data_IF_219836252783
#
_entry.id   IF_219836252783
#
_cell.length_a   1.000
_cell.length_b   1.000
_cell.length_c   1.000
_cell.angle_alpha   90.00
_cell.angle_beta   90.00
_cell.angle_gamma   90.00
#
_symmetry.space_group_name_H-M   'P 1'
#
loop_
_entity.id
_entity.type
_entity.pdbx_description
1 polymer ?
#
# COMPACT_ATOMS: atom_id res chain seq x y z
N UNK A 1 24.70 -43.71 0.51
CA UNK A 1 24.22 -42.80 0.18
C UNK A 1 23.71 -41.74 -0.51
N UNK A 2 22.48 -41.49 -0.33
CA UNK A 2 21.57 -40.58 -1.43
C UNK A 2 22.22 -39.64 -1.50
N UNK A 3 22.36 -38.60 -2.25
CA UNK A 3 23.52 -37.42 -2.68
C UNK A 3 22.47 -36.33 -1.54
N UNK A 4 21.70 -35.84 -1.35
CA UNK A 4 20.94 -34.98 -0.48
C UNK A 4 21.32 -35.29 1.00
N UNK A 5 21.22 -36.73 1.34
CA UNK A 5 21.34 -36.34 2.33
C UNK A 5 23.13 -36.15 3.04
N UNK A 6 24.25 -36.09 2.30
CA UNK A 6 25.39 -35.61 2.27
C UNK A 6 25.69 -33.96 2.09
N UNK A 7 24.79 -33.19 1.46
CA UNK A 7 24.33 -31.96 1.59
C UNK A 7 23.61 -31.34 2.96
N UNK A 8 22.51 -32.39 3.48
CA UNK A 8 21.59 -31.82 4.43
C UNK A 8 23.17 -32.28 5.47
N UNK A 9 23.39 -33.12 6.27
CA UNK A 9 24.66 -33.00 6.84
C UNK A 9 25.55 -31.81 7.08
N UNK A 10 26.09 -31.63 5.64
CA UNK A 10 27.07 -30.52 5.35
C UNK A 10 26.31 -29.32 6.07
N UNK A 11 25.33 -28.90 5.98
CA UNK A 11 24.67 -27.85 6.42
C UNK A 11 24.31 -28.08 7.76
N UNK A 12 23.60 -28.80 8.24
CA UNK A 12 23.80 -29.30 9.94
C UNK A 12 25.17 -28.90 10.29
N UNK A 13 25.90 -29.96 10.23
CA UNK A 13 27.90 -29.20 10.96
C UNK A 13 28.36 -27.94 10.36
N UNK A 14 27.75 -27.28 9.15
CA UNK A 14 28.50 -25.73 9.36
C UNK A 14 27.60 -24.85 8.79
N UNK A 15 26.44 -24.75 9.23
CA UNK A 15 25.26 -23.37 9.31
C UNK A 15 26.04 -22.86 9.94
N UNK A 16 26.89 -22.59 11.05
CA UNK A 16 27.35 -21.14 11.63
C UNK A 16 28.09 -20.71 10.68
N UNK A 17 29.20 -21.09 10.13
CA UNK A 17 30.28 -20.62 9.15
C UNK A 17 29.34 -20.09 8.05
N UNK A 18 29.02 -21.21 7.68
CA UNK A 18 28.05 -20.24 6.26
C UNK A 18 27.22 -19.40 6.69
N UNK A 19 26.12 -18.86 8.22
CA UNK A 19 25.97 -18.24 7.75
C UNK A 19 26.45 -16.89 8.04
N UNK A 20 27.93 -16.92 9.14
CA UNK A 20 28.43 -15.85 8.78
C UNK A 20 29.42 -15.06 7.73
N UNK A 21 29.63 -16.04 6.60
CA UNK A 21 30.32 -15.79 5.80
C UNK A 21 29.09 -15.21 4.47
N UNK A 22 27.96 -15.89 4.32
CA UNK A 22 26.15 -15.02 4.07
C UNK A 22 26.08 -13.62 4.32
N UNK A 23 26.54 -13.29 5.47
CA UNK A 23 25.97 -12.38 6.27
C UNK A 23 26.85 -11.14 5.90
N UNK A 24 27.74 -11.14 6.19
CA UNK A 24 29.53 -10.47 5.72
C UNK A 24 29.37 -10.45 4.46
N UNK A 25 28.86 -10.94 3.27
CA UNK A 25 28.35 -10.57 2.19
C UNK A 25 27.44 -9.79 1.74
N UNK A 26 26.03 -10.31 2.36
CA UNK A 26 24.96 -9.69 2.42
C UNK A 26 24.94 -7.58 2.48
N UNK A 27 25.65 -7.59 3.60
CA UNK A 27 26.63 -6.26 4.07
C UNK A 27 27.48 -5.78 3.69
N UNK A 28 27.98 -6.23 2.31
CA UNK A 28 28.78 -5.34 1.19
C UNK A 28 28.39 -5.39 -0.20
N UNK A 29 27.26 -6.32 -0.42
CA UNK A 29 26.73 -6.21 -1.55
C UNK A 29 25.76 -5.55 -2.25
N UNK A 30 26.44 -4.44 -3.43
CA UNK A 30 25.61 -3.60 -3.75
C UNK A 30 24.10 -3.74 -4.01
N UNK A 31 23.91 -4.82 -4.03
CA UNK A 31 22.34 -5.45 -4.28
C UNK A 31 21.35 -6.04 -3.39
N UNK A 32 22.25 -5.31 -2.32
CA UNK A 32 21.63 -5.74 -0.59
C UNK A 32 21.64 -4.70 0.15
N UNK A 33 21.66 -3.27 -0.74
CA UNK A 33 22.02 -2.03 0.71
C UNK A 33 21.44 -1.69 1.79
N UNK A 34 19.90 -2.44 1.92
CA UNK A 34 19.47 -2.58 2.90
C UNK A 34 19.55 -3.23 3.96
N UNK A 35 20.56 -4.32 4.08
CA UNK A 35 21.37 -4.70 4.97
C UNK A 35 22.05 -4.12 5.38
N UNK A 36 23.12 -3.25 4.66
CA UNK A 36 24.28 -3.00 4.60
C UNK A 36 24.30 -2.82 6.98
N UNK A 37 23.23 -2.21 6.82
CA UNK A 37 23.63 -0.99 8.37
C UNK A 37 22.78 -2.25 9.68
N UNK A 38 22.46 -3.79 9.07
CA UNK A 38 22.23 -4.49 9.74
C UNK A 38 23.39 -5.40 10.35
N UNK A 39 23.02 -5.42 12.69
CA UNK A 39 24.26 -5.95 12.66
C UNK A 39 24.08 -7.80 12.66
N UNK A 40 25.40 -8.15 12.19
CA UNK A 40 25.95 -9.47 12.15
C UNK A 40 24.94 -10.17 13.29
N UNK A 41 25.08 -9.62 14.74
CA UNK A 41 24.03 -10.59 15.42
C UNK A 41 22.98 -11.04 15.18
N UNK A 42 22.36 -10.23 14.15
CA UNK A 42 20.45 -9.82 13.75
C UNK A 42 21.05 -10.93 12.33
N UNK A 43 21.62 -10.94 11.89
CA UNK A 43 21.55 -11.56 10.28
C UNK A 43 22.12 -13.05 10.57
N UNK A 44 23.12 -13.32 11.44
CA UNK A 44 23.52 -14.51 11.58
C UNK A 44 22.67 -15.54 12.02
N UNK A 45 21.88 -15.43 13.11
CA UNK A 45 20.79 -16.05 13.46
C UNK A 45 18.96 -16.05 12.34
N UNK A 46 19.30 -15.20 11.62
CA UNK A 46 18.04 -15.24 10.48
C UNK A 46 18.41 -16.33 9.37
N UNK A 47 20.20 -16.49 8.47
CA UNK A 47 20.42 -17.30 8.18
C UNK A 47 20.08 -18.93 8.55
N UNK A 48 20.65 -19.26 9.93
CA UNK A 48 20.32 -20.27 10.90
C UNK A 48 19.07 -20.83 10.61
N UNK A 49 18.56 -19.99 10.95
CA UNK A 49 16.73 -20.27 10.83
C UNK A 49 16.30 -20.80 10.11
N UNK A 50 16.57 -20.28 8.78
CA UNK A 50 16.24 -20.69 7.24
C UNK A 50 17.10 -22.23 6.97
N UNK A 51 18.28 -22.02 7.39
CA UNK A 51 18.98 -23.17 7.01
C UNK A 51 18.43 -24.76 7.59
N UNK A 52 18.03 -24.32 8.76
CA UNK A 52 17.18 -25.04 9.88
C UNK A 52 15.73 -25.48 9.22
N UNK A 53 15.09 -24.73 8.41
CA UNK A 53 13.88 -24.64 7.72
C UNK A 53 13.93 -25.70 6.74
N UNK A 54 14.93 -25.19 5.95
CA UNK A 54 15.68 -25.54 4.79
C UNK A 54 15.81 -27.32 4.93
N UNK A 55 16.19 -27.44 5.86
CA UNK A 55 16.91 -28.99 6.00
C UNK A 55 15.47 -29.91 6.35
N UNK A 56 14.05 -29.21 7.24
CA UNK A 56 12.68 -29.82 7.16
C UNK A 56 12.21 -29.85 5.99
N UNK A 57 12.12 -29.16 4.99
CA UNK A 57 12.03 -29.14 3.89
C UNK A 57 12.33 -30.55 2.65
N UNK A 58 14.04 -30.89 3.25
CA UNK A 58 14.38 -31.74 2.47
C UNK A 58 13.61 -33.27 3.17
N UNK A 59 13.21 -33.59 4.02
CA UNK A 59 12.68 -34.53 4.98
C UNK A 59 11.44 -35.15 4.74
N UNK A 60 10.41 -34.01 4.44
CA UNK A 60 9.01 -34.39 3.92
C UNK A 60 8.77 -34.57 2.61
N UNK A 61 8.00 -35.23 1.95
CA UNK A 61 7.09 -35.52 0.86
C UNK A 61 6.86 -34.35 -0.14
N UNK A 62 6.38 -33.64 0.95
CA UNK A 62 5.48 -31.90 0.64
C UNK A 62 6.54 -30.83 1.47
N UNK A 63 7.68 -30.88 0.44
CA UNK A 63 8.21 -29.21 1.00
C UNK A 63 7.69 -28.35 1.05
N UNK A 64 6.82 -27.72 -0.51
CA UNK A 64 5.91 -26.74 -0.16
C UNK A 64 5.40 -26.19 0.61
N UNK A 65 4.38 -27.65 1.33
CA UNK A 65 3.15 -27.39 2.04
C UNK A 65 3.66 -26.83 3.85
N UNK A 66 4.77 -27.84 3.81
CA UNK A 66 5.32 -27.47 5.33
C UNK A 66 6.15 -26.14 5.64
N UNK A 67 6.81 -26.02 4.21
CA UNK A 67 7.33 -24.39 4.87
C UNK A 67 6.53 -23.19 4.53
N UNK A 68 5.14 -23.18 3.82
CA UNK A 68 4.41 -22.12 3.57
C UNK A 68 4.72 -20.90 4.45
N UNK A 69 4.07 -21.42 5.85
CA UNK A 69 3.97 -20.41 7.12
C UNK A 69 5.58 -20.09 7.45
N UNK A 70 6.65 -21.07 7.92
CA UNK A 70 7.60 -20.28 7.69
C UNK A 70 7.88 -19.32 6.97
N UNK A 71 7.85 -19.06 5.44
CA UNK A 71 8.18 -18.62 4.39
C UNK A 71 7.26 -16.71 4.41
N UNK A 72 6.04 -17.13 5.09
CA UNK A 72 5.57 -15.94 5.14
C UNK A 72 5.46 -15.33 6.42
N UNK A 73 6.17 -15.91 7.54
CA UNK A 73 6.29 -15.31 8.56
C UNK A 73 7.80 -14.58 8.43
N UNK A 74 8.72 -15.18 7.43
CA UNK A 74 10.28 -15.20 7.24
C UNK A 74 9.69 -13.45 6.29
N UNK A 75 8.80 -13.43 5.44
CA UNK A 75 8.46 -12.10 4.27
C UNK A 75 7.77 -11.21 5.18
N UNK A 76 7.35 -11.14 6.38
CA UNK A 76 6.71 -10.35 7.42
C UNK A 76 7.71 -9.60 8.31
N UNK A 77 8.52 -10.21 8.39
CA UNK A 77 9.51 -9.60 9.19
C UNK A 77 10.84 -9.16 8.44
N UNK A 78 11.03 -9.34 7.11
CA UNK A 78 11.94 -8.74 5.90
C UNK A 78 10.99 -7.02 5.67
N UNK A 79 9.66 -7.82 5.61
CA UNK A 79 8.63 -6.60 5.11
C UNK A 79 8.50 -5.34 6.53
N UNK A 80 8.55 -5.65 7.75
CA UNK A 80 8.72 -4.91 8.85
C UNK A 80 10.16 -4.36 9.09
N UNK A 81 10.78 -4.69 8.37
CA UNK A 81 12.63 -4.33 8.51
C UNK A 81 12.39 -3.37 6.91
N UNK A 82 11.65 -3.01 6.47
CA UNK A 82 11.80 -2.47 5.58
C UNK A 82 12.22 -2.38 4.19
N UNK A 83 12.94 -3.90 4.15
CA UNK A 83 13.56 -4.71 3.24
C UNK A 83 13.08 -4.46 1.87
N UNK A 84 13.17 -4.23 0.82
CA UNK A 84 12.32 -4.50 -0.44
C UNK A 84 12.57 -5.64 -1.02
N UNK A 85 11.65 -5.86 -1.58
CA UNK A 85 11.31 -7.24 -2.05
C UNK A 85 12.73 -7.95 -2.85
N UNK A 86 12.87 -6.95 -3.58
CA UNK A 86 14.31 -7.56 -4.47
C UNK A 86 15.06 -8.18 -3.85
N UNK A 87 15.32 -7.23 -2.76
CA UNK A 87 16.91 -7.06 -1.77
C UNK A 87 16.73 -8.79 -1.12
N UNK A 88 15.57 -8.91 -0.52
CA UNK A 88 15.52 -9.97 0.50
C UNK A 88 15.31 -10.87 -0.78
N UNK A 89 14.62 -11.20 -2.02
CA UNK A 89 15.18 -12.33 -3.08
C UNK A 89 16.58 -12.52 -3.35
N UNK A 90 17.79 -11.45 -3.18
CA UNK A 90 18.78 -11.86 -3.92
C UNK A 90 19.71 -12.02 -2.47
N UNK A 91 19.42 -11.74 -1.27
CA UNK A 91 19.55 -12.48 -0.28
C UNK A 91 19.69 -13.71 0.09
N UNK A 92 18.15 -14.44 -0.30
CA UNK A 92 18.04 -15.71 -0.54
C UNK A 92 18.86 -16.72 -1.65
N UNK A 93 18.92 -15.79 -2.88
CA UNK A 93 20.25 -16.15 -3.89
C UNK A 93 21.46 -15.83 -3.42
N UNK A 94 21.91 -15.34 -2.44
CA UNK A 94 23.55 -15.58 -1.71
C UNK A 94 23.05 -16.51 -0.98
N UNK A 95 22.47 -16.53 -0.02
CA UNK A 95 21.97 -17.87 0.89
C UNK A 95 22.28 -18.80 -0.08
N UNK A 96 21.67 -19.54 -0.81
CA UNK A 96 22.08 -20.77 -1.43
C UNK A 96 23.01 -20.72 -2.52
N UNK A 97 24.14 -19.65 -2.37
CA UNK A 97 25.51 -19.69 -3.30
C UNK A 97 26.10 -19.92 -2.38
N UNK A 98 26.31 -19.37 -0.91
CA UNK A 98 26.77 -20.07 0.29
C UNK A 98 26.69 -21.46 0.77
N UNK A 99 25.71 -22.15 0.34
CA UNK A 99 25.82 -23.33 1.03
C UNK A 99 26.43 -24.07 -0.20
N UNK A 100 26.37 -24.19 -1.50
CA UNK A 100 26.87 -24.28 -2.76
C UNK A 100 28.43 -24.48 -2.37
N UNK A 101 28.53 -23.14 -2.43
CA UNK A 101 30.13 -22.93 -2.02
C UNK A 101 31.02 -23.87 -1.37
N UNK A 102 30.05 -23.93 0.01
CA UNK A 102 30.55 -24.46 0.84
C UNK A 102 30.74 -26.27 0.71
N UNK A 103 30.16 -26.71 0.23
CA UNK A 103 29.97 -27.73 -0.31
C UNK A 103 30.89 -28.23 -1.39
N UNK A 104 31.09 -27.35 -2.36
CA UNK A 104 32.21 -27.37 -3.64
C UNK A 104 33.53 -27.50 -2.88
N UNK A 105 34.03 -26.02 -2.14
CA UNK A 105 35.35 -26.77 -1.47
C UNK A 105 35.40 -27.43 -0.52
N UNK A 106 34.74 -28.01 -0.26
CA UNK A 106 34.73 -29.25 0.77
C UNK A 106 34.82 -30.43 -0.10
N UNK A 107 35.21 -30.71 -1.27
CA UNK A 107 35.75 -31.82 -2.08
C UNK A 107 34.95 -33.44 -1.46
N UNK A 108 33.56 -33.21 -1.87
CA UNK A 108 32.64 -34.15 -1.34
C UNK A 108 32.55 -35.43 -2.76
N UNK A 109 32.90 -34.77 -3.73
CA UNK A 109 32.25 -35.41 -4.84
C UNK A 109 33.41 -35.70 -5.85
N UNK A 110 34.86 -36.62 -5.34
CA UNK A 110 35.70 -37.43 -6.00
C UNK A 110 35.29 -38.30 -7.25
N UNK A 111 34.45 -39.16 -6.86
CA UNK A 111 33.77 -40.35 -8.21
C UNK A 111 32.61 -39.49 -8.81
N UNK A 112 32.88 -40.55 -9.81
CA UNK A 112 31.56 -39.82 -11.11
C UNK A 112 30.28 -40.34 -10.20
N UNK A 113 30.06 -41.17 -9.63
CA UNK A 113 28.63 -41.39 -8.44
C UNK A 113 28.63 -40.31 -8.04
N UNK A 114 29.49 -39.76 -7.31
CA UNK A 114 28.92 -38.46 -6.02
C UNK A 114 29.17 -37.64 -6.92
N UNK A 115 29.76 -37.17 -8.19
CA UNK A 115 29.02 -36.24 -9.23
C UNK A 115 27.65 -36.39 -9.15
N UNK A 116 27.25 -37.28 -9.80
CA UNK A 116 25.82 -37.38 -10.51
C UNK A 116 24.70 -37.11 -9.01
N UNK A 117 25.03 -37.55 -7.45
CA UNK A 117 24.56 -37.33 -6.60
C UNK A 117 24.52 -35.84 -6.04
N UNK A 118 25.65 -34.71 -6.48
CA UNK A 118 26.15 -33.16 -6.04
C UNK A 118 24.62 -33.30 -7.37
N UNK A 119 24.67 -33.67 -8.50
CA UNK A 119 23.81 -32.41 -9.56
C UNK A 119 22.09 -32.87 -8.80
N UNK A 120 21.71 -34.11 -8.24
CA UNK A 120 20.13 -34.35 -7.94
C UNK A 120 20.55 -33.13 -6.68
N UNK A 121 21.27 -33.05 -5.81
CA UNK A 121 20.90 -32.38 -4.63
C UNK A 121 20.58 -30.71 -4.77
N UNK A 122 21.90 -30.49 -5.59
CA UNK A 122 21.61 -28.97 -6.61
C UNK A 122 20.68 -28.85 -7.25
N UNK A 123 19.60 -29.54 -7.87
CA UNK A 123 18.40 -29.89 -8.53
C UNK A 123 17.39 -30.08 -7.38
N UNK A 124 17.43 -30.69 -6.08
CA UNK A 124 16.31 -30.10 -5.21
C UNK A 124 16.98 -28.55 -4.42
N UNK A 125 18.11 -28.35 -3.98
CA UNK A 125 18.28 -27.31 -3.42
C UNK A 125 17.60 -25.92 -4.42
N UNK A 126 17.66 -25.96 -5.90
CA UNK A 126 16.82 -24.88 -6.52
C UNK A 126 15.94 -24.97 -6.56
N UNK A 127 14.81 -26.37 -6.02
CA UNK A 127 13.69 -26.14 -6.30
C UNK A 127 13.09 -25.84 -4.52
N UNK A 128 13.93 -25.79 -3.83
CA UNK A 128 13.22 -25.51 -2.26
C UNK A 128 13.42 -23.91 -2.26
N UNK A 129 14.61 -23.33 -3.12
CA UNK A 129 14.70 -21.89 -3.35
C UNK A 129 13.79 -21.56 -3.91
N UNK A 130 13.37 -22.15 -5.09
CA UNK A 130 12.33 -21.69 -6.07
C UNK A 130 10.69 -21.16 -5.51
N UNK A 131 10.64 -22.37 -4.13
CA UNK A 131 9.48 -22.27 -3.42
C UNK A 131 9.59 -21.07 -2.46
N UNK A 132 10.50 -20.90 -1.82
CA UNK A 132 10.87 -19.72 -0.65
C UNK A 132 10.44 -18.27 -1.35
N UNK A 133 11.06 -18.25 -2.77
CA UNK A 133 11.16 -17.40 -3.82
C UNK A 133 9.70 -16.55 -4.33
N UNK A 134 8.67 -17.91 -4.35
CA UNK A 134 7.74 -17.52 -4.66
C UNK A 134 6.36 -17.24 -3.98
N UNK A 135 6.64 -18.16 -2.69
CA UNK A 135 6.02 -17.42 -1.35
C UNK A 135 6.39 -16.31 -0.67
N UNK A 136 7.68 -15.80 -0.79
CA UNK A 136 7.85 -14.53 -0.35
C UNK A 136 7.46 -13.71 -1.10
N UNK A 137 7.77 -13.95 -2.39
CA UNK A 137 6.98 -12.54 -3.37
C UNK A 137 5.65 -12.54 -3.58
N UNK A 138 4.86 -13.87 -3.10
CA UNK A 138 3.55 -13.54 -2.91
C UNK A 138 2.79 -12.96 -1.54
N UNK A 139 3.80 -13.46 -0.05
CA UNK A 139 3.47 -12.71 1.08
C UNK A 139 3.57 -11.45 0.68
N UNK A 140 5.08 -10.59 0.20
CA UNK A 140 5.52 -9.18 -0.03
C UNK A 140 4.09 -8.57 -0.82
N UNK A 141 3.58 -9.40 -2.09
CA UNK A 141 2.70 -8.58 -2.45
C UNK A 141 1.37 -8.39 -2.05
N UNK A 142 0.84 -9.64 -0.99
CA UNK A 142 -0.12 -9.60 -0.20
C UNK A 142 -0.29 -8.42 0.94
N UNK A 143 1.06 -8.12 1.51
CA UNK A 143 1.54 -7.26 2.37
C UNK A 143 1.37 -5.47 1.60
N UNK A 144 2.03 -5.69 0.82
CA UNK A 144 1.70 -4.27 -0.58
C UNK A 144 0.49 -4.03 -0.60
N UNK A 145 -0.56 -5.00 -1.05
CA UNK A 145 -1.60 -4.50 -1.67
C UNK A 145 -2.47 -4.54 -0.08
N UNK A 146 -2.66 -4.81 1.22
CA UNK A 146 -2.63 -4.67 2.44
C UNK A 146 -3.09 -3.02 2.65
N UNK A 147 -1.15 -2.75 2.71
CA UNK A 147 -1.12 -1.74 3.31
C UNK A 147 -1.57 -0.55 2.32
N UNK A 148 -1.78 -0.73 1.19
CA UNK A 148 -2.32 0.22 -0.21
C UNK A 148 -3.75 -0.09 0.46
N UNK A 149 -4.43 -0.79 0.39
CA UNK A 149 -6.02 -1.13 0.76
C UNK A 149 -6.25 0.41 1.97
N UNK A 150 -5.83 -0.30 3.07
CA UNK A 150 -5.43 0.74 4.33
C UNK A 150 -5.67 2.22 3.97
N UNK A 151 -4.63 2.66 3.41
CA UNK A 151 -4.18 4.30 2.78
C UNK A 151 -5.47 4.09 1.99
N UNK A 152 -6.11 3.67 1.31
CA UNK A 152 -7.01 3.74 0.27
C UNK A 152 -8.51 4.07 1.17
N UNK A 153 -8.59 3.27 2.13
CA UNK A 153 -9.74 3.16 2.65
C UNK A 153 -9.58 4.45 3.45
N UNK A 154 -8.27 5.20 4.29
CA UNK A 154 -8.49 6.23 4.93
C UNK A 154 -9.04 7.70 3.91
N UNK A 155 -8.90 7.70 2.78
CA UNK A 155 -9.27 8.70 1.64
C UNK A 155 -10.94 8.00 1.87
N UNK A 156 -11.15 7.00 1.13
CA UNK A 156 -12.46 6.73 1.26
C UNK A 156 -13.42 7.38 2.13
N UNK A 157 -12.83 7.13 3.92
CA UNK A 157 -13.73 7.54 4.89
C UNK A 157 -13.65 9.28 4.98
N UNK A 158 -12.86 9.96 4.18
CA UNK A 158 -12.59 11.26 4.53
C UNK A 158 -14.00 11.44 3.47
N UNK A 159 -14.00 10.72 1.98
CA UNK A 159 -15.04 11.22 1.26
C UNK A 159 -16.19 10.53 1.78
N UNK A 160 -16.66 9.59 3.02
CA UNK A 160 -17.90 9.14 3.46
C UNK A 160 -18.28 7.90 2.52
N UNK A 161 -17.04 7.16 1.15
CA UNK A 161 -17.76 6.32 0.11
C UNK A 161 -16.75 4.94 0.94
N UNK A 162 -17.93 4.60 2.09
CA UNK A 162 -17.74 3.84 2.51
C UNK A 162 -17.55 2.00 1.38
N UNK A 163 -16.97 1.37 1.53
CA UNK A 163 -17.28 -0.25 0.50
C UNK A 163 -18.55 -0.70 0.50
N UNK A 164 -19.22 -0.49 1.57
CA UNK A 164 -20.86 -1.18 1.93
C UNK A 164 -21.78 0.61 1.27
N UNK A 165 -21.54 0.89 0.27
CA UNK A 165 -21.48 2.50 -0.49
C UNK A 165 -23.65 2.60 0.27
N UNK A 166 -24.06 1.79 0.32
CA UNK A 166 -25.67 1.64 1.12
C UNK A 166 -26.19 2.82 2.20
N UNK A 167 -24.98 2.37 2.86
CA UNK A 167 -25.87 2.98 4.62
C UNK A 167 -25.23 4.22 4.39
N UNK A 168 -24.08 4.66 4.07
CA UNK A 168 -23.90 5.97 4.08
C UNK A 168 -24.66 7.11 3.15
N UNK A 169 -25.10 7.12 2.39
CA UNK A 169 -25.93 7.73 1.95
C UNK A 169 -26.96 8.62 1.79
N UNK A 170 -27.77 8.25 2.58
CA UNK A 170 -28.16 8.97 3.64
C UNK A 170 -27.74 9.96 4.56
N UNK A 171 -26.74 9.59 4.69
CA UNK A 171 -26.39 10.42 5.84
C UNK A 171 -25.43 12.24 5.08
N UNK A 172 -24.85 11.70 4.00
CA UNK A 172 -24.30 12.89 2.55
C UNK A 172 -25.53 13.71 2.60
N UNK A 173 -26.57 12.91 2.41
CA UNK A 173 -27.70 14.00 1.80
C UNK A 173 -28.45 14.56 2.98
N UNK A 174 -28.44 14.24 4.45
CA UNK A 174 -29.00 14.94 5.70
C UNK A 174 -27.92 16.09 5.99
N UNK A 175 -26.63 15.70 6.13
CA UNK A 175 -25.38 16.92 6.09
C UNK A 175 -26.00 18.15 5.31
N UNK A 176 -26.07 17.52 3.95
CA UNK A 176 -26.05 18.41 3.00
C UNK A 176 -27.32 19.73 3.08
N UNK A 177 -28.46 18.48 3.18
CA UNK A 177 -29.88 19.65 3.37
C UNK A 177 -29.85 20.28 4.35
N UNK A 178 -28.95 19.79 6.07
CA UNK A 178 -28.99 20.83 7.10
C UNK A 178 -28.10 22.12 6.59
N UNK A 179 -26.77 22.10 5.79
CA UNK A 179 -26.29 22.70 5.05
C UNK A 179 -26.56 24.09 4.38
N UNK A 180 -27.16 23.59 3.42
CA UNK A 180 -28.07 24.53 2.73
C UNK A 180 -29.07 25.03 3.10
N UNK A 181 -30.39 24.65 4.05
CA UNK A 181 -31.04 25.10 4.51
C UNK A 181 -30.97 26.20 5.60
N UNK A 182 -29.75 25.83 6.31
CA UNK A 182 -28.68 27.01 7.18
C UNK A 182 -28.10 27.89 6.23
N UNK A 183 -28.07 27.67 5.04
CA UNK A 183 -27.40 28.75 4.17
C UNK A 183 -28.45 29.23 4.01
N UNK A 184 -29.68 28.90 3.24
CA UNK A 184 -31.07 29.63 2.97
C UNK A 184 -31.45 30.47 4.33
N UNK A 185 -31.56 30.05 5.32
CA UNK A 185 -31.74 30.90 6.45
C UNK A 185 -31.45 32.03 6.92
N UNK A 186 -29.27 32.12 6.83
CA UNK A 186 -28.55 32.95 6.96
C UNK A 186 -29.01 33.96 6.17
N UNK A 187 -29.02 33.78 4.58
CA UNK A 187 -29.19 34.44 4.01
C UNK A 187 -30.37 35.33 3.79
N UNK A 188 -31.71 34.79 4.13
CA UNK A 188 -32.62 35.79 4.43
C UNK A 188 -32.38 36.63 5.87
N UNK A 189 -32.19 35.89 6.56
CA UNK A 189 -31.83 36.99 7.98
C UNK A 189 -31.02 37.73 7.50
N UNK A 190 -29.99 38.12 7.00
CA UNK A 190 -28.99 39.15 7.01
C UNK A 190 -29.74 40.02 5.41
N UNK A 191 -30.16 39.35 4.29
CA UNK A 191 -30.85 40.63 3.94
C UNK A 191 -32.22 41.18 3.54
N UNK A 192 -33.29 40.22 4.76
CA UNK A 192 -34.46 40.59 4.82
C UNK A 192 -34.42 41.30 5.65
N UNK A 193 -33.97 40.85 7.25
CA UNK A 193 -34.05 41.55 8.51
C UNK A 193 -32.90 42.78 8.60
N UNK A 194 -31.50 42.40 8.17
CA UNK A 194 -30.69 43.53 8.44
C UNK A 194 -29.86 44.45 7.74
N UNK A 195 -30.44 44.08 6.77
CA UNK A 195 -30.34 45.20 5.26
C UNK A 195 -28.60 45.23 5.02
N UNK A 196 -28.12 44.67 5.39
CA UNK A 196 -26.71 44.34 5.17
C UNK A 196 -25.43 43.62 4.57
N UNK A 197 -24.43 43.55 3.67
CA UNK A 197 -24.01 43.09 2.79
C UNK A 197 -23.03 41.86 3.31
N UNK A 198 -22.98 41.83 4.43
CA UNK A 198 -21.70 41.24 5.61
C UNK A 198 -21.09 39.56 4.74
N UNK A 199 -20.02 39.68 5.14
CA UNK A 199 -19.19 38.36 4.70
C UNK A 199 -19.24 37.10 4.88
N UNK A 200 -20.90 36.57 5.49
CA UNK A 200 -21.27 34.92 5.58
C UNK A 200 -20.93 34.44 4.46
N UNK A 201 -21.41 34.99 2.95
CA UNK A 201 -21.04 33.86 2.07
C UNK A 201 -19.97 33.12 1.99
N UNK A 202 -18.99 33.56 2.94
CA UNK A 202 -17.81 32.47 3.13
C UNK A 202 -18.16 30.91 3.70
N UNK A 203 -18.94 31.02 4.54
CA UNK A 203 -20.08 29.76 4.95
C UNK A 203 -20.22 29.25 3.47
N UNK A 204 -20.54 29.66 2.85
CA UNK A 204 -21.71 29.13 2.09
C UNK A 204 -20.11 27.95 0.55
N UNK A 205 -19.00 28.56 1.03
CA UNK A 205 -17.84 27.08 0.49
C UNK A 205 -17.92 26.23 1.09
N UNK A 206 -18.31 26.13 2.29
CA UNK A 206 -18.21 24.72 2.98
C UNK A 206 -19.08 23.62 2.09
N UNK A 207 -20.59 24.02 1.77
CA UNK A 207 -21.71 22.67 1.08
C UNK A 207 -21.23 23.24 -0.09
N UNK A 208 -20.43 23.91 -0.70
CA UNK A 208 -19.78 23.97 -2.05
C UNK A 208 -18.91 22.79 -2.34
N UNK A 209 -17.64 22.78 -1.98
CA UNK A 209 -16.49 22.16 -1.38
C UNK A 209 -17.20 20.48 -1.61
N UNK A 210 -17.94 19.92 -0.42
CA UNK A 210 -18.55 18.98 0.22
C UNK A 210 -19.28 18.09 -0.91
N UNK A 211 -20.27 19.26 -1.83
CA UNK A 211 -20.79 19.22 -2.86
C UNK A 211 -19.77 18.14 -4.02
N UNK A 212 -18.97 18.93 -4.35
CA UNK A 212 -17.76 18.81 -5.45
C UNK A 212 -16.97 17.36 -5.21
N UNK A 213 -17.19 16.85 -3.74
CA UNK A 213 -16.31 15.77 -2.96
C UNK A 213 -16.91 14.81 -3.30
N UNK A 214 -18.07 14.73 -2.73
CA UNK A 214 -19.07 13.57 -2.48
C UNK A 214 -20.04 13.31 -4.01
N UNK A 215 -20.28 14.37 -4.77
CA UNK A 215 -21.05 14.40 -6.04
C UNK A 215 -20.08 14.34 -7.28
N UNK A 216 -18.76 14.59 -7.31
CA UNK A 216 -18.00 14.84 -8.12
C UNK A 216 -18.64 16.03 -9.26
N UNK A 217 -18.70 15.88 -10.71
CA UNK A 217 -19.11 16.75 -11.65
C UNK A 217 -20.40 17.23 -11.17
N UNK A 218 -21.49 16.30 -10.31
CA UNK A 218 -22.85 16.45 -10.35
C UNK A 218 -22.61 17.29 -8.75
N UNK A 219 -21.87 17.68 -8.13
CA UNK A 219 -21.85 18.92 -7.05
C UNK A 219 -21.84 20.43 -7.90
N UNK A 220 -21.32 19.83 -9.05
CA UNK A 220 -21.26 21.54 -9.53
C UNK A 220 -22.19 22.02 -10.05
N UNK A 221 -23.55 21.83 -10.02
CA UNK A 221 -24.68 21.99 -9.92
C UNK A 221 -25.34 22.28 -8.46
N UNK A 222 -24.87 22.18 -7.38
CA UNK A 222 -25.11 22.70 -6.33
C UNK A 222 -24.57 24.49 -5.84
N UNK A 223 -23.08 24.14 -7.08
CA UNK A 223 -22.81 25.44 -6.62
C UNK A 223 -23.50 26.97 -7.20
N UNK A 224 -24.07 26.15 -8.52
CA UNK A 224 -24.81 27.17 -9.65
C UNK A 224 -26.03 27.61 -8.92
N UNK A 225 -26.70 26.42 -7.71
CA UNK A 225 -27.60 26.86 -7.35
C UNK A 225 -27.52 27.76 -6.33
N UNK A 226 -27.06 27.09 -5.75
CA UNK A 226 -26.51 28.11 -4.26
C UNK A 226 -26.04 29.79 -5.18
N UNK A 227 -24.99 29.99 -5.90
CA UNK A 227 -24.80 31.27 -7.00
C UNK A 227 -26.22 31.84 -7.00
N UNK A 228 -27.17 31.10 -7.47
CA UNK A 228 -28.48 31.70 -8.36
C UNK A 228 -29.01 31.89 -6.95
N UNK A 229 -29.50 31.32 -5.96
CA UNK A 229 -30.15 31.71 -5.29
C UNK A 229 -29.29 33.06 -4.44
N UNK A 230 -28.16 33.23 -4.11
CA UNK A 230 -27.46 34.44 -3.74
C UNK A 230 -27.64 35.87 -4.47
N UNK A 231 -27.82 35.44 -5.62
CA UNK A 231 -28.30 36.90 -6.54
C UNK A 231 -29.47 37.48 -6.97
N UNK A 232 -30.50 36.30 -6.63
CA UNK A 232 -31.92 36.11 -6.50
C UNK A 232 -32.25 37.17 -5.58
N UNK A 233 -31.71 36.89 -4.07
CA UNK A 233 -32.00 37.08 -2.53
C UNK A 233 -31.86 38.74 -2.67
N UNK A 234 -30.53 38.67 -3.55
CA UNK A 234 -30.23 40.35 -3.30
C UNK A 234 -30.87 41.03 -4.17
N UNK A 235 -31.44 40.37 -5.43
CA UNK A 235 -32.20 41.36 -6.29
C UNK A 235 -33.68 41.62 -5.47
N UNK A 236 -34.26 40.73 -4.88
CA UNK A 236 -35.74 41.08 -3.73
C UNK A 236 -35.53 41.69 -2.70
N UNK A 237 -34.34 41.93 -2.25
CA UNK A 237 -34.28 42.51 -0.84
C UNK A 237 -33.54 43.73 -0.43
N UNK A 238 -32.63 43.80 -1.67
CA UNK A 238 -31.06 45.09 -1.12
C UNK A 238 -30.80 45.59 -2.31
N UNK A 239 -32.45 46.36 -2.77
CA UNK A 239 -32.53 47.10 -3.97
C UNK A 239 -31.57 48.43 -4.27
N UNK A 240 -30.83 48.52 -3.09
CA UNK A 240 -29.91 49.78 -3.07
C UNK A 240 -28.05 49.67 -2.74
N UNK A 241 -28.18 48.43 -3.12
CA UNK A 241 -26.40 47.94 -2.85
C UNK A 241 -25.95 47.47 -3.97
N UNK A 242 -24.50 47.56 -4.39
CA UNK A 242 -23.80 46.97 -5.32
C UNK A 242 -23.98 45.62 -5.42
N UNK A 243 -24.51 45.11 -6.91
CA UNK A 243 -25.01 43.71 -7.42
C UNK A 243 -23.32 42.74 -7.31
N UNK A 244 -22.30 44.17 -7.67
CA UNK A 244 -21.07 43.77 -7.75
C UNK A 244 -20.37 42.20 -7.20
N UNK A 245 -20.83 42.77 -5.75
CA UNK A 245 -20.17 41.38 -5.17
C UNK A 245 -20.72 40.31 -4.35
N UNK A 246 -21.81 40.08 -4.71
CA UNK A 246 -23.05 38.83 -5.03
C UNK A 246 -22.50 38.19 -6.55
N UNK A 247 -22.26 38.58 -7.55
CA UNK A 247 -21.86 38.34 -8.91
C UNK A 247 -20.73 37.49 -8.80
N UNK A 248 -19.65 38.47 -8.29
CA UNK A 248 -18.21 37.77 -7.56
C UNK A 248 -18.20 36.50 -7.20
N UNK A 249 -19.04 36.60 -5.82
CA UNK A 249 -19.42 35.38 -5.05
C UNK A 249 -19.93 33.90 -5.78
N UNK A 250 -21.02 34.47 -6.26
CA UNK A 250 -21.27 33.20 -7.45
C UNK A 250 -20.40 32.82 -8.28
N UNK A 251 -19.34 33.36 -8.94
CA UNK A 251 -18.83 33.18 -10.16
C UNK A 251 -17.32 32.46 -8.71
N UNK A 252 -16.87 32.52 -7.75
CA UNK A 252 -15.86 31.93 -7.07
C UNK A 252 -16.63 30.55 -6.46
N UNK A 253 -17.83 30.66 -6.42
CA UNK A 253 -18.71 29.26 -5.90
C UNK A 253 -18.54 28.28 -7.08
N UNK A 254 -18.73 28.69 -8.31
CA UNK A 254 -18.68 27.74 -9.76
C UNK A 254 -17.13 27.24 -9.88
N UNK A 255 -16.24 28.47 -9.72
CA UNK A 255 -15.19 27.96 -9.26
C UNK A 255 -14.72 26.96 -8.69
N UNK A 256 -14.79 27.28 -7.71
CA UNK A 256 -14.11 26.33 -6.23
C UNK A 256 -15.08 25.14 -6.58
N UNK A 257 -16.22 24.96 -6.81
CA UNK A 257 -16.95 23.77 -7.27
C UNK A 257 -16.40 23.16 -8.55
N UNK A 258 -16.28 23.52 -9.10
CA UNK A 258 -15.80 23.06 -10.51
C UNK A 258 -14.09 22.40 -10.14
N UNK A 259 -12.85 23.26 -9.63
CA UNK A 259 -11.92 22.92 -9.30
C UNK A 259 -11.78 21.56 -8.60
N UNK A 260 -12.70 21.84 -7.33
CA UNK A 260 -13.27 20.35 -6.31
C UNK A 260 -13.51 19.44 -7.20
N UNK A 261 -14.78 19.78 -7.59
CA UNK A 261 -15.01 18.28 -8.47
C UNK A 261 -14.08 17.48 -9.43
N UNK A 262 -13.57 18.24 -10.13
CA UNK A 262 -12.56 17.65 -11.54
C UNK A 262 -11.28 17.33 -10.10
N UNK A 263 -10.52 17.95 -9.13
CA UNK A 263 -9.80 17.11 -8.44
C UNK A 263 -10.18 15.54 -7.82
N UNK A 264 -11.73 15.61 -7.64
CA UNK A 264 -12.65 14.41 -7.00
C UNK A 264 -12.76 13.38 -7.50
N UNK A 265 -12.79 13.79 -9.21
CA UNK A 265 -13.10 12.45 -10.27
C UNK A 265 -11.65 12.37 -10.47
N UNK A 266 -10.40 12.96 -10.43
CA UNK A 266 -9.48 12.79 -10.76
C UNK A 266 -8.80 11.40 -9.79
N UNK A 267 -9.09 12.04 -8.51
CA UNK A 267 -8.56 10.78 -7.10
C UNK A 267 -9.09 9.43 -7.47
N UNK A 268 -10.60 9.36 -7.68
CA UNK A 268 -11.51 8.13 -8.33
C UNK A 268 -10.50 7.46 -9.11
N UNK A 269 -10.35 8.25 -10.27
CA UNK A 269 -9.84 7.10 -11.25
C UNK A 269 -8.36 6.73 -10.94
N UNK A 270 -7.78 7.81 -9.74
CA UNK A 270 -6.37 6.99 -9.89
C UNK A 270 -6.51 5.84 -8.82
N UNK A 271 -7.55 5.77 -7.76
CA UNK A 271 -7.73 4.70 -7.14
C UNK A 271 -8.20 3.66 -7.91
N UNK A 272 -9.38 3.58 -9.01
CA UNK A 272 -9.50 2.81 -9.94
C UNK A 272 -8.54 2.13 -10.67
N UNK A 273 -7.42 2.81 -10.96
CA UNK A 273 -6.28 2.57 -12.06
C UNK A 273 -5.33 1.27 -10.52
N UNK A 274 -4.80 2.37 -9.57
CA UNK A 274 -4.45 1.51 -8.53
C UNK A 274 -5.18 -0.24 -8.06
N UNK A 275 -6.18 -0.07 -7.54
CA UNK A 275 -6.94 -1.63 -7.39
C UNK A 275 -6.74 -2.38 -8.44
N UNK A 276 -7.10 -1.68 -10.34
CA UNK A 276 -7.23 -2.60 -11.24
C UNK A 276 -5.41 -3.42 -10.83
N UNK A 277 -4.46 -2.08 -11.19
CA UNK A 277 -3.27 -2.98 -11.10
C UNK A 277 -3.00 -3.85 -9.62
N UNK A 278 -3.57 -3.71 -8.59
CA UNK A 278 -3.51 -4.89 -7.17
C UNK A 278 -4.37 -5.88 -7.82
N UNK A 279 -5.29 -5.90 -8.69
CA UNK A 279 -5.57 -7.44 -8.85
C UNK A 279 -4.84 -8.05 -9.52
#
# INVERSE_FOLDING_TARGET
MSGSLKLITLIEKHADPIAHSWAKDVRKNARTASYHDMPEEKLVPLAIRFYDNFRKMFYTDKPAETSREFFARYAEEQYTAKIPLHEAIYALILMRRHIWLYAEFQVIFITAVEQKYAVDSLVRTILMFDYAITFMSRRYQELIRGELNDRLALLNMIRLESPLGTRLTPYRTAIMTALLLGSFLLTYYYHAVMGSNVIFTHLFYIPVVLAGIWWKRKGVVMAAVLGIFLILSHLFFLGGTPLTDDIVRAVMFLVIGTVVAFLSEGITTAEEIYRLKAM
#
